data_IF_477182698891
#
_entry.id   IF_477182698891
#
_cell.length_a   1.000
_cell.length_b   1.000
_cell.length_c   1.000
_cell.angle_alpha   90.00
_cell.angle_beta   90.00
_cell.angle_gamma   90.00
#
_symmetry.space_group_name_H-M   'P 1'
#
loop_
_entity.id
_entity.type
_entity.pdbx_description
1 polymer ?
#
# COMPACT_ATOMS: atom_id res chain seq x y z
N UNK A 1 -45.83 -21.76 -78.24
CA UNK A 1 -44.76 -21.56 -77.35
C UNK A 1 -44.88 -21.10 -75.89
N UNK A 2 -44.79 -21.50 -74.85
CA UNK A 2 -44.76 -21.80 -73.62
C UNK A 2 -43.74 -20.68 -73.09
N UNK A 3 -43.99 -20.03 -72.55
CA UNK A 3 -43.06 -18.71 -71.46
C UNK A 3 -43.69 -18.74 -70.32
N UNK A 4 -43.61 -19.88 -69.48
CA UNK A 4 -43.61 -19.87 -67.73
C UNK A 4 -42.85 -19.29 -67.30
N UNK A 5 -43.22 -18.13 -66.29
CA UNK A 5 -42.45 -17.29 -65.44
C UNK A 5 -42.54 -17.85 -64.12
N UNK A 6 -41.14 -17.95 -64.29
CA UNK A 6 -40.40 -18.73 -62.79
C UNK A 6 -40.57 -17.88 -62.58
N UNK A 7 -40.83 -17.54 -61.10
CA UNK A 7 -40.51 -16.11 -59.59
C UNK A 7 -40.11 -16.90 -58.96
N UNK A 8 -38.60 -16.35 -59.28
CA UNK A 8 -37.55 -16.30 -58.06
C UNK A 8 -37.79 -16.06 -56.85
N UNK A 9 -38.03 -16.97 -56.16
CA UNK A 9 -38.01 -16.36 -54.00
C UNK A 9 -36.91 -15.77 -54.17
N UNK A 10 -36.90 -14.71 -53.85
CA UNK A 10 -35.61 -14.07 -52.91
C UNK A 10 -35.76 -13.87 -51.60
N UNK A 11 -35.30 -15.62 -50.96
CA UNK A 11 -35.27 -15.51 -49.85
C UNK A 11 -34.42 -14.37 -49.34
N UNK A 12 -34.93 -14.00 -47.92
CA UNK A 12 -35.18 -12.48 -47.44
C UNK A 12 -33.35 -12.38 -46.58
N UNK A 13 -32.86 -11.89 -47.31
CA UNK A 13 -31.15 -11.55 -47.65
C UNK A 13 -30.54 -10.66 -46.76
N UNK A 14 -31.83 -10.43 -45.72
CA UNK A 14 -31.54 -9.86 -44.76
C UNK A 14 -31.57 -10.11 -43.45
N UNK A 15 -32.07 -11.32 -43.26
CA UNK A 15 -32.88 -12.01 -42.41
C UNK A 15 -30.97 -12.28 -41.64
N UNK A 16 -30.23 -12.58 -42.12
CA UNK A 16 -29.22 -13.35 -41.42
C UNK A 16 -28.32 -12.22 -40.95
N UNK A 17 -28.34 -10.64 -41.39
CA UNK A 17 -27.73 -9.26 -40.88
C UNK A 17 -28.38 -9.25 -40.08
N UNK A 18 -29.60 -8.91 -39.67
CA UNK A 18 -30.36 -9.09 -37.85
C UNK A 18 -30.04 -9.91 -37.05
N UNK A 19 -30.01 -10.67 -37.88
CA UNK A 19 -29.56 -12.33 -36.49
C UNK A 19 -28.22 -12.07 -36.36
N UNK A 20 -27.56 -11.38 -36.92
CA UNK A 20 -25.84 -11.05 -36.22
C UNK A 20 -25.84 -9.36 -35.62
N UNK A 21 -26.46 -8.69 -35.77
CA UNK A 21 -26.85 -7.22 -34.96
C UNK A 21 -27.29 -7.57 -33.69
N UNK A 22 -28.23 -8.76 -33.77
CA UNK A 22 -29.25 -8.87 -32.52
C UNK A 22 -27.71 -9.83 -31.23
N UNK A 23 -27.11 -11.36 -32.09
CA UNK A 23 -26.20 -11.49 -31.49
C UNK A 23 -25.14 -10.42 -31.15
N UNK A 24 -24.67 -9.61 -31.56
CA UNK A 24 -23.65 -8.55 -31.32
C UNK A 24 -24.41 -7.20 -30.51
N UNK A 25 -25.38 -7.34 -30.10
CA UNK A 25 -26.18 -6.40 -29.18
C UNK A 25 -26.22 -7.54 -27.74
N UNK A 26 -26.52 -8.92 -28.05
CA UNK A 26 -26.51 -9.57 -26.69
C UNK A 26 -24.97 -9.69 -26.38
N UNK A 27 -23.98 -9.96 -26.86
CA UNK A 27 -23.06 -10.07 -26.55
C UNK A 27 -22.29 -8.52 -25.71
N UNK A 28 -22.57 -7.46 -26.37
CA UNK A 28 -22.59 -6.02 -26.21
C UNK A 28 -22.70 -6.13 -24.31
N UNK A 29 -24.34 -5.85 -24.29
CA UNK A 29 -24.79 -6.21 -23.00
C UNK A 29 -24.13 -6.90 -22.09
N UNK A 30 -23.84 -8.53 -22.20
CA UNK A 30 -23.47 -9.27 -21.49
C UNK A 30 -21.96 -8.94 -21.55
N UNK A 31 -21.00 -8.50 -21.95
CA UNK A 31 -19.80 -7.97 -21.26
C UNK A 31 -19.94 -6.49 -20.67
N UNK A 32 -20.83 -5.52 -21.14
CA UNK A 32 -20.67 -4.34 -20.25
C UNK A 32 -21.56 -5.04 -18.90
N UNK A 33 -22.73 -5.68 -18.58
CA UNK A 33 -22.76 -6.45 -17.11
C UNK A 33 -21.47 -6.78 -16.77
N UNK A 34 -20.96 -7.78 -17.35
CA UNK A 34 -19.68 -8.48 -16.82
C UNK A 34 -18.67 -7.63 -16.57
N UNK A 35 -18.51 -6.26 -16.70
CA UNK A 35 -17.80 -5.36 -16.93
C UNK A 35 -18.45 -4.74 -15.44
N UNK A 36 -19.76 -4.32 -15.09
CA UNK A 36 -19.91 -3.50 -13.97
C UNK A 36 -20.75 -4.19 -13.13
N UNK A 37 -20.30 -5.34 -13.17
CA UNK A 37 -20.94 -6.57 -12.12
C UNK A 37 -19.34 -6.81 -11.55
N UNK A 38 -17.97 -6.86 -12.25
CA UNK A 38 -16.86 -6.66 -11.83
C UNK A 38 -16.21 -5.62 -10.97
N UNK A 39 -16.60 -4.51 -11.47
CA UNK A 39 -16.71 -3.39 -10.88
C UNK A 39 -17.99 -3.14 -9.69
N UNK A 40 -18.50 -3.55 -9.64
CA UNK A 40 -19.34 -3.51 -8.54
C UNK A 40 -18.63 -4.86 -7.14
N UNK A 41 -18.33 -5.48 -7.44
CA UNK A 41 -18.27 -6.68 -6.61
C UNK A 41 -17.02 -6.50 -6.08
N UNK A 42 -16.57 -5.92 -5.96
CA UNK A 42 -15.64 -5.28 -5.20
C UNK A 42 -16.03 -4.07 -4.23
N UNK A 43 -16.97 -4.94 -2.91
CA UNK A 43 -17.07 -3.48 -2.25
C UNK A 43 -16.31 -4.11 -0.68
N UNK A 44 -15.30 -3.98 0.04
CA UNK A 44 -14.81 -2.71 -0.71
C UNK A 44 -13.51 -2.20 -1.76
N UNK A 45 -13.52 -2.05 -3.16
CA UNK A 45 -12.56 -1.98 -3.97
C UNK A 45 -11.65 -0.43 -3.23
N UNK A 46 -10.31 -1.61 -2.25
CA UNK A 46 -9.61 -0.79 -2.18
C UNK A 46 -8.75 -0.23 -3.85
N UNK A 47 -8.61 0.29 -4.41
CA UNK A 47 -7.74 0.59 -5.24
C UNK A 47 -6.88 0.98 -4.73
N UNK A 48 -5.28 0.58 -5.28
CA UNK A 48 -4.01 1.16 -5.16
C UNK A 48 -3.93 3.17 -5.47
N UNK A 49 -5.07 3.16 -6.09
CA UNK A 49 -5.18 4.58 -6.93
C UNK A 49 -6.10 5.38 -6.34
N UNK A 50 -6.97 4.90 -5.07
CA UNK A 50 -7.81 5.66 -4.30
C UNK A 50 -7.94 7.45 -4.66
N UNK A 51 -6.52 7.85 -4.57
CA UNK A 51 -6.72 9.43 -4.81
C UNK A 51 -5.95 9.75 -5.80
N UNK A 52 -5.75 8.52 -7.02
CA UNK A 52 -5.04 8.93 -8.04
C UNK A 52 -3.30 9.03 -7.88
N UNK A 53 -2.44 8.68 -6.67
CA UNK A 53 -1.53 8.99 -6.63
C UNK A 53 -0.49 8.16 -7.55
N UNK A 54 0.67 9.01 -8.28
CA UNK A 54 1.42 8.40 -9.39
C UNK A 54 2.62 7.15 -8.62
N UNK A 55 1.58 6.11 -8.99
CA UNK A 55 2.75 4.58 -8.39
C UNK A 55 3.48 4.00 -9.65
N UNK A 56 4.73 4.55 -9.66
CA UNK A 56 6.11 4.53 -10.02
C UNK A 56 7.03 3.38 -9.33
N UNK A 57 7.54 2.09 -10.39
CA UNK A 57 8.52 1.14 -9.50
C UNK A 57 9.89 1.75 -9.90
N UNK A 58 10.72 1.21 -9.11
CA UNK A 58 11.89 1.66 -9.22
C UNK A 58 12.95 0.40 -8.09
N UNK A 59 13.66 0.14 -8.97
CA UNK A 59 14.73 -0.87 -8.51
C UNK A 59 15.86 -0.59 -7.53
N UNK A 60 15.83 -1.06 -6.18
CA UNK A 60 16.78 -0.64 -5.14
C UNK A 60 17.58 -1.38 -4.45
N UNK A 61 18.80 -1.59 -4.55
CA UNK A 61 19.67 -3.05 -3.40
C UNK A 61 19.99 -2.32 -2.23
N UNK A 62 19.17 -2.99 -1.33
CA UNK A 62 19.84 -2.15 -0.12
C UNK A 62 20.91 -2.51 0.61
N UNK A 63 22.32 -2.30 1.31
CA UNK A 63 23.24 -2.90 1.94
C UNK A 63 23.26 -2.99 3.53
N UNK A 64 22.18 -3.70 4.09
CA UNK A 64 22.34 -3.51 5.61
C UNK A 64 22.80 -4.59 6.09
N UNK A 65 23.50 -5.84 5.65
CA UNK A 65 24.29 -6.41 6.17
C UNK A 65 25.96 -6.01 7.19
N UNK A 66 25.97 -6.89 8.34
CA UNK A 66 26.88 -6.46 8.93
C UNK A 66 28.56 -6.93 7.96
N UNK A 67 28.46 -7.11 6.88
CA UNK A 67 29.59 -7.58 6.28
C UNK A 67 30.22 -6.64 5.23
N UNK A 68 28.74 -5.70 4.42
CA UNK A 68 28.81 -5.15 3.58
C UNK A 68 29.79 -3.80 3.66
N UNK A 69 30.59 -3.42 2.78
CA UNK A 69 31.94 -2.52 2.55
C UNK A 69 30.97 -1.09 2.76
N UNK A 70 29.43 -1.02 2.31
CA UNK A 70 28.71 -0.10 2.16
C UNK A 70 27.89 0.85 3.79
N UNK A 71 28.48 1.35 3.73
CA UNK A 71 27.42 2.48 5.02
C UNK A 71 26.10 2.39 4.33
N UNK A 72 24.81 1.20 5.76
CA UNK A 72 23.63 1.43 5.37
C UNK A 72 23.01 3.24 5.72
N UNK A 73 22.99 3.55 4.86
CA UNK A 73 21.94 5.35 5.23
C UNK A 73 21.16 5.91 5.85
N UNK A 74 20.53 4.44 6.39
CA UNK A 74 19.63 4.41 7.78
C UNK A 74 19.85 3.68 8.72
N UNK A 75 21.19 3.82 8.77
CA UNK A 75 21.95 3.06 9.96
C UNK A 75 22.15 4.39 10.70
N UNK A 76 22.17 4.20 12.06
CA UNK A 76 23.20 4.81 13.37
C UNK A 76 24.33 5.32 12.96
N UNK A 77 24.88 4.42 12.23
CA UNK A 77 26.49 4.37 12.09
C UNK A 77 26.43 5.62 11.03
N UNK A 78 25.35 6.28 10.52
CA UNK A 78 25.82 7.18 9.36
C UNK A 78 25.38 8.40 10.64
N UNK A 79 26.31 9.51 10.45
CA UNK A 79 26.47 10.91 10.81
C UNK A 79 25.13 11.63 10.81
N UNK A 80 24.85 11.29 9.33
CA UNK A 80 23.37 11.82 8.54
C UNK A 80 22.30 11.27 8.94
N UNK A 81 22.14 10.30 9.75
CA UNK A 81 21.12 9.39 9.80
C UNK A 81 19.36 10.35 10.15
N UNK A 82 19.75 11.35 11.07
CA UNK A 82 18.52 11.73 11.47
C UNK A 82 18.08 12.98 10.13
N UNK A 83 18.90 13.13 9.64
CA UNK A 83 18.68 14.07 8.53
C UNK A 83 17.93 12.84 7.43
N UNK A 84 18.48 11.81 6.99
CA UNK A 84 18.36 10.62 5.75
C UNK A 84 16.66 10.71 5.95
N UNK A 85 16.29 9.92 7.71
CA UNK A 85 14.87 9.93 8.43
C UNK A 85 14.06 11.18 7.74
N UNK A 86 14.31 12.26 8.50
CA UNK A 86 13.46 13.52 8.47
C UNK A 86 13.41 14.02 6.79
N UNK A 87 14.06 13.54 5.99
CA UNK A 87 14.20 13.66 4.42
C UNK A 87 13.19 12.94 3.75
N UNK A 88 12.46 11.91 4.53
CA UNK A 88 11.35 11.11 4.01
C UNK A 88 10.13 11.25 4.52
N UNK A 89 9.94 12.00 5.44
CA UNK A 89 8.70 11.80 6.28
C UNK A 89 8.80 13.36 5.98
N UNK A 90 6.88 12.95 5.63
CA UNK A 90 6.15 14.28 4.79
C UNK A 90 5.40 14.51 6.28
N UNK A 91 5.17 15.40 7.30
CA UNK A 91 4.58 16.07 8.47
C UNK A 91 2.98 16.79 7.26
N UNK A 92 2.82 16.53 6.48
CA UNK A 92 1.53 17.49 5.84
C UNK A 92 0.17 17.15 5.93
N UNK A 93 -0.88 17.70 6.15
CA UNK A 93 -2.10 17.59 5.88
C UNK A 93 -2.64 17.49 4.11
N UNK A 94 -3.07 16.42 3.35
CA UNK A 94 -3.20 16.92 2.24
C UNK A 94 -4.65 16.90 2.13
N UNK A 95 -5.72 17.75 1.33
CA UNK A 95 -6.79 17.98 0.77
C UNK A 95 -6.98 17.51 -0.29
N UNK A 96 -8.33 16.61 0.59
CA UNK A 96 -9.26 16.27 -0.75
C UNK A 96 -10.88 16.99 -1.13
N UNK A 97 -11.08 16.79 -1.90
CA UNK A 97 -12.47 17.15 -2.82
C UNK A 97 -13.43 16.50 -1.91
N UNK A 98 -14.81 16.61 -1.89
CA UNK A 98 -15.87 16.29 -1.35
C UNK A 98 -16.49 14.85 -1.98
N UNK A 99 -16.06 14.96 -3.45
CA UNK A 99 -16.09 13.63 -4.28
C UNK A 99 -15.03 12.40 -3.85
N UNK A 100 -13.95 12.86 -3.39
CA UNK A 100 -12.75 12.16 -2.83
C UNK A 100 -13.51 11.48 -1.81
N UNK A 101 -13.60 12.02 -0.73
CA UNK A 101 -14.35 11.63 0.42
C UNK A 101 -15.29 10.65 0.61
N UNK A 102 -16.16 11.01 -0.61
CA UNK A 102 -17.45 10.39 -0.39
C UNK A 102 -17.17 8.85 -0.77
N UNK A 103 -16.09 8.74 -1.78
CA UNK A 103 -15.02 7.61 -1.88
C UNK A 103 -14.31 6.71 -1.24
N UNK A 104 -13.83 7.42 -0.11
CA UNK A 104 -13.35 6.42 0.82
C UNK A 104 -13.80 5.28 1.72
N UNK A 105 -13.22 4.60 1.29
CA UNK A 105 -13.29 2.97 2.15
C UNK A 105 -13.86 3.26 3.38
N UNK A 106 -14.93 2.52 3.57
CA UNK A 106 -15.80 2.25 4.75
C UNK A 106 -16.54 2.94 5.67
N UNK A 107 -16.79 4.63 4.65
CA UNK A 107 -17.96 5.34 5.34
C UNK A 107 -16.95 6.73 5.73
N UNK A 108 -15.44 6.89 5.39
CA UNK A 108 -14.73 7.53 6.63
C UNK A 108 -15.08 8.83 6.68
N UNK A 109 -15.72 9.40 7.80
CA UNK A 109 -15.80 11.05 7.83
C UNK A 109 -14.39 11.37 8.07
N UNK A 110 -14.07 12.68 7.88
CA UNK A 110 -12.64 13.30 8.15
C UNK A 110 -13.23 14.46 8.03
N UNK A 111 -12.16 15.48 8.92
CA UNK A 111 -12.36 16.53 9.53
C UNK A 111 -11.76 17.59 7.64
N UNK A 112 -12.90 18.71 8.08
CA UNK A 112 -12.83 19.90 6.71
C UNK A 112 -11.37 19.86 6.71
N UNK A 113 -10.47 20.45 5.97
CA UNK A 113 -9.20 21.37 6.06
C UNK A 113 -9.91 22.80 6.55
N UNK A 114 -9.15 22.92 7.82
CA UNK A 114 -9.03 24.19 8.66
C UNK A 114 -8.15 25.20 7.72
N UNK A 115 -8.88 26.43 7.13
CA UNK A 115 -8.38 27.99 6.84
C UNK A 115 -8.94 27.94 5.09
N UNK A 116 -8.16 28.94 4.66
CA UNK A 116 -8.07 29.39 3.18
C UNK A 116 -8.75 28.18 1.72
N UNK A 117 -8.47 26.94 2.50
CA UNK A 117 -8.59 26.02 1.15
C UNK A 117 -10.10 24.99 1.43
N UNK A 118 -10.70 25.10 0.57
CA UNK A 118 -12.21 24.38 0.99
C UNK A 118 -11.89 22.78 0.85
N UNK A 119 -11.98 22.13 1.57
CA UNK A 119 -11.76 20.56 1.28
C UNK A 119 -11.87 19.96 2.56
N UNK A 120 -11.46 18.47 2.46
CA UNK A 120 -11.32 17.61 3.47
C UNK A 120 -9.95 17.46 3.77
N UNK A 121 -9.60 17.33 4.86
CA UNK A 121 -8.17 17.06 5.55
C UNK A 121 -7.70 15.70 5.66
N UNK A 122 -6.79 15.16 5.27
CA UNK A 122 -6.09 13.60 5.30
C UNK A 122 -4.72 13.97 5.59
N UNK A 123 -4.18 12.26 6.02
CA UNK A 123 -2.92 12.11 5.83
C UNK A 123 -2.66 11.00 4.97
N UNK A 124 -1.60 11.04 4.22
CA UNK A 124 -1.17 9.55 3.58
C UNK A 124 -0.12 8.67 4.63
N UNK A 125 -1.13 7.32 4.32
CA UNK A 125 -0.13 6.34 5.70
C UNK A 125 1.38 6.80 5.84
N UNK A 126 1.75 6.43 4.65
CA UNK A 126 3.41 5.95 4.18
C UNK A 126 3.81 7.34 5.20
N UNK A 127 3.69 8.44 5.29
CA UNK A 127 4.50 9.30 5.95
C UNK A 127 4.36 9.46 7.54
N UNK A 128 2.79 9.37 8.01
CA UNK A 128 2.71 8.74 8.94
C UNK A 128 3.30 7.16 9.64
N UNK A 129 3.11 6.50 9.38
CA UNK A 129 4.00 5.31 9.38
C UNK A 129 5.89 5.58 9.35
N UNK A 130 6.35 5.83 8.81
CA UNK A 130 7.58 6.94 8.48
C UNK A 130 8.18 7.42 9.67
N UNK A 131 6.95 8.75 10.30
CA UNK A 131 6.87 9.17 11.28
C UNK A 131 6.58 8.51 12.71
N UNK A 132 6.24 7.25 12.75
CA UNK A 132 5.55 6.72 13.87
C UNK A 132 6.76 5.90 13.95
N UNK A 133 7.64 5.29 13.18
CA UNK A 133 8.93 4.56 13.37
C UNK A 133 10.28 5.00 13.33
N UNK A 134 10.33 6.29 13.19
CA UNK A 134 11.18 7.47 13.59
C UNK A 134 10.96 7.59 15.13
N UNK A 135 10.02 8.01 15.64
CA UNK A 135 9.48 8.36 16.69
C UNK A 135 9.66 7.37 17.76
N UNK A 136 9.64 6.00 17.17
CA UNK A 136 10.07 4.69 17.94
C UNK A 136 11.52 4.69 18.05
N UNK A 137 12.13 4.94 17.20
CA UNK A 137 13.63 4.93 17.18
C UNK A 137 14.79 5.78 17.97
N UNK A 138 14.24 6.89 17.64
CA UNK A 138 14.67 8.14 18.55
C UNK A 138 14.46 7.63 20.18
N UNK A 139 13.14 7.38 20.13
CA UNK A 139 12.81 7.05 22.04
C UNK A 139 13.75 6.34 22.33
N UNK A 140 14.29 4.81 21.68
CA UNK A 140 14.88 3.90 22.28
C UNK A 140 16.55 4.14 22.11
N UNK A 141 17.04 4.78 21.39
CA UNK A 141 18.31 5.43 21.43
C UNK A 141 18.85 6.65 22.54
N UNK A 142 17.75 7.53 22.60
CA UNK A 142 17.54 8.38 23.48
C UNK A 142 17.61 8.02 24.85
N UNK A 143 17.03 6.49 25.52
CA UNK A 143 16.95 6.31 26.58
C UNK A 143 18.67 5.42 26.64
N UNK A 144 19.20 5.01 25.59
CA UNK A 144 20.69 4.01 25.78
C UNK A 144 21.82 5.01 25.36
N UNK A 145 22.04 5.77 24.90
CA UNK A 145 22.79 7.40 25.06
C UNK A 145 22.83 7.92 26.42
N UNK A 146 22.26 7.62 26.80
CA UNK A 146 21.92 8.35 28.34
C UNK A 146 22.31 7.40 29.38
N UNK A 147 22.63 5.78 29.20
CA UNK A 147 22.91 4.93 29.91
C UNK A 147 23.57 3.41 29.13
N UNK A 148 24.87 3.94 29.56
CA UNK A 148 26.15 3.11 28.93
C UNK A 148 25.89 1.76 29.14
N UNK A 149 25.53 1.03 28.15
CA UNK A 149 25.71 -0.49 28.16
C UNK A 149 26.27 -1.48 27.09
N UNK A 150 27.71 -1.11 26.92
CA UNK A 150 28.61 -1.95 26.12
C UNK A 150 28.46 -3.70 26.82
N UNK A 151 28.35 -4.73 25.83
CA UNK A 151 28.90 -5.98 26.52
C UNK A 151 28.18 -6.82 26.03
N UNK A 152 27.72 -7.21 24.73
CA UNK A 152 27.10 -8.99 24.44
C UNK A 152 27.27 -9.36 23.43
N UNK A 153 27.69 -10.69 22.87
CA UNK A 153 28.62 -11.28 21.85
C UNK A 153 27.16 -11.25 20.24
N UNK A 154 26.10 -10.67 20.56
CA UNK A 154 25.25 -9.90 19.65
C UNK A 154 25.06 -8.52 19.94
N UNK A 155 25.36 -7.25 19.65
CA UNK A 155 25.27 -5.99 20.20
C UNK A 155 23.83 -5.80 19.86
N UNK A 156 22.96 -5.70 21.06
CA UNK A 156 21.16 -5.57 20.80
C UNK A 156 21.30 -4.41 20.35
N UNK A 157 22.01 -3.19 20.12
CA UNK A 157 22.21 -2.25 19.76
C UNK A 157 22.32 -1.88 18.39
N UNK A 158 23.22 -2.76 17.83
CA UNK A 158 23.36 -3.21 16.45
C UNK A 158 22.17 -4.07 15.76
N UNK A 159 21.51 -4.84 16.56
CA UNK A 159 20.82 -5.63 15.85
C UNK A 159 19.18 -4.60 16.04
N UNK A 160 18.88 -3.80 16.87
CA UNK A 160 17.95 -2.60 16.64
C UNK A 160 18.09 -1.63 15.74
N UNK A 161 19.66 -1.53 15.57
CA UNK A 161 19.60 -0.48 14.27
C UNK A 161 19.17 -1.29 12.92
N UNK A 162 19.55 -2.06 12.49
CA UNK A 162 19.51 -2.51 11.40
C UNK A 162 17.69 -3.22 10.94
N UNK A 163 16.99 -3.36 12.42
CA UNK A 163 16.16 -3.53 12.38
C UNK A 163 15.35 -2.59 11.88
N UNK A 164 15.18 -1.08 12.45
CA UNK A 164 14.74 0.00 12.18
C UNK A 164 15.52 0.53 11.34
N UNK A 165 16.61 0.05 10.50
CA UNK A 165 16.92 0.14 9.19
C UNK A 165 15.61 -0.51 7.66
N UNK A 166 15.82 -1.29 8.49
CA UNK A 166 15.03 -2.80 7.56
C UNK A 166 13.38 -2.06 7.35
N UNK A 167 13.01 -2.04 8.57
CA UNK A 167 11.41 -1.44 8.79
C UNK A 167 11.40 -0.36 7.56
N UNK A 168 12.12 0.36 7.83
CA UNK A 168 12.21 2.19 6.76
C UNK A 168 12.48 1.79 5.52
N UNK A 169 13.15 0.74 4.86
CA UNK A 169 13.66 0.43 3.90
C UNK A 169 12.17 -0.25 3.15
N UNK A 170 11.53 -1.36 4.13
CA UNK A 170 10.23 -2.27 3.57
C UNK A 170 9.11 -1.14 3.32
N UNK A 171 8.61 0.14 4.68
CA UNK A 171 8.04 1.14 4.09
C UNK A 171 8.01 1.90 3.26
N UNK A 172 9.46 2.39 2.63
CA UNK A 172 9.83 2.39 1.27
C UNK A 172 9.39 2.22 0.16
N UNK A 173 9.68 0.71 0.18
CA UNK A 173 9.39 -0.27 -1.06
C UNK A 173 7.77 -0.31 -1.27
N UNK A 174 7.09 -0.31 0.26
CA UNK A 174 5.52 -0.56 0.31
C UNK A 174 4.66 0.69 0.30
N UNK A 175 4.85 1.69 0.01
CA UNK A 175 4.73 3.26 0.55
C UNK A 175 3.06 3.19 0.34
N UNK A 176 2.33 2.84 1.55
CA UNK A 176 1.00 3.22 1.45
C UNK A 176 0.56 4.15 1.17
N UNK A 177 -0.03 4.09 0.17
CA UNK A 177 -0.79 5.57 -0.01
C UNK A 177 -2.25 5.30 0.27
N UNK A 178 -2.72 4.40 0.99
CA UNK A 178 -3.72 4.34 1.62
C UNK A 178 -3.98 6.38 2.26
N UNK A 179 -5.36 6.15 2.71
CA UNK A 179 -5.58 7.61 3.42
C UNK A 179 -5.92 7.46 5.05
N UNK A 180 -5.34 7.82 5.68
CA UNK A 180 -5.58 8.12 7.14
C UNK A 180 -6.59 9.41 7.57
N UNK A 181 -7.87 9.24 8.39
CA UNK A 181 -9.05 10.46 8.54
C UNK A 181 -8.21 11.06 9.52
N UNK A 182 -8.57 12.17 9.80
CA UNK A 182 -7.83 12.74 10.79
C UNK A 182 -9.51 13.68 11.55
N UNK A 183 -9.17 14.17 13.07
CA UNK A 183 -10.04 15.06 13.59
C UNK A 183 -9.72 16.28 13.63
N UNK A 184 -10.51 17.48 13.94
CA UNK A 184 -9.64 18.89 14.26
C UNK A 184 -9.39 19.00 15.54
N UNK A 185 -8.65 19.61 16.54
CA UNK A 185 -8.17 19.85 17.78
C UNK A 185 -8.20 21.14 18.08
N UNK A 186 -9.33 21.92 18.59
CA UNK A 186 -9.13 22.89 18.63
C UNK A 186 -8.35 23.87 19.82
N UNK A 187 -8.20 23.15 20.64
CA UNK A 187 -6.92 23.35 21.96
C UNK A 187 -5.86 23.39 21.44
N UNK A 188 -4.91 22.64 20.54
CA UNK A 188 -4.12 22.03 20.55
C UNK A 188 -3.93 23.02 18.89
N UNK A 189 -4.66 23.78 17.93
CA UNK A 189 -4.69 23.79 16.99
C UNK A 189 -3.95 22.86 15.58
N UNK A 190 -4.36 22.01 16.06
CA UNK A 190 -3.48 20.26 15.33
C UNK A 190 -4.99 19.29 14.65
N UNK A 191 -4.48 18.48 13.72
CA UNK A 191 -5.32 17.67 13.02
C UNK A 191 -4.27 16.54 13.83
N UNK A 192 -5.69 15.78 14.04
CA UNK A 192 -5.17 14.34 14.97
C UNK A 192 -5.62 13.44 14.02
N UNK A 193 -4.67 12.12 14.14
CA UNK A 193 -5.41 10.78 13.15
C UNK A 193 -6.34 10.27 13.85
N UNK A 194 -7.12 9.65 12.55
CA UNK A 194 -8.13 8.33 13.36
C UNK A 194 -7.00 7.16 13.48
N UNK A 195 -7.07 6.22 14.02
CA UNK A 195 -6.53 4.86 14.14
C UNK A 195 -7.39 3.72 13.38
N UNK A 196 -9.09 3.84 13.57
CA UNK A 196 -9.77 3.16 13.36
C UNK A 196 -10.60 3.33 11.87
N UNK A 197 -9.52 2.77 11.09
CA UNK A 197 -9.68 2.99 9.70
C UNK A 197 -9.80 1.54 9.17
N UNK A 198 -10.58 1.22 8.07
CA UNK A 198 -11.03 0.09 7.39
C UNK A 198 -9.65 0.03 6.09
N UNK A 199 -8.68 -1.03 6.42
CA UNK A 199 -7.78 -1.26 5.46
C UNK A 199 -8.00 -2.74 4.64
N UNK A 200 -7.54 -2.58 3.81
CA UNK A 200 -6.99 -3.74 2.82
C UNK A 200 -5.97 -4.47 2.84
N UNK A 201 -5.85 -5.60 3.75
CA UNK A 201 -4.77 -6.46 3.98
C UNK A 201 -4.58 -7.70 3.58
N UNK A 202 -3.49 -8.20 2.95
CA UNK A 202 -3.49 -9.31 2.31
C UNK A 202 -3.64 -10.19 3.54
N UNK A 203 -4.12 -11.77 3.23
CA UNK A 203 -4.52 -12.53 3.90
C UNK A 203 -3.52 -13.61 4.88
N UNK A 204 -3.16 -12.62 6.05
CA UNK A 204 -1.86 -13.65 6.97
C UNK A 204 -1.82 -14.82 7.24
N UNK A 205 -2.91 -15.24 7.30
CA UNK A 205 -3.34 -16.62 7.85
C UNK A 205 -3.20 -17.43 6.88
N UNK A 206 -3.44 -17.36 5.72
CA UNK A 206 -2.61 -17.53 4.30
C UNK A 206 -1.37 -17.79 3.92
N UNK A 207 -0.78 -16.30 4.15
CA UNK A 207 0.77 -16.56 3.82
C UNK A 207 1.48 -17.26 5.15
N UNK A 208 0.59 -17.26 6.38
CA UNK A 208 1.70 -18.07 7.59
C UNK A 208 1.59 -19.49 7.17
N UNK A 209 0.46 -19.93 7.01
CA UNK A 209 0.30 -21.89 6.75
C UNK A 209 0.96 -22.16 5.86
N UNK A 210 0.65 -21.36 4.91
CA UNK A 210 1.75 -21.37 3.60
C UNK A 210 3.14 -21.71 3.80
N UNK A 211 3.87 -20.82 4.43
CA UNK A 211 5.53 -20.62 4.95
C UNK A 211 5.30 -22.16 5.91
N UNK A 212 4.81 -22.44 6.49
CA UNK A 212 4.25 -23.50 8.15
C UNK A 212 4.39 -24.86 6.66
N UNK A 213 3.86 -25.05 5.90
CA UNK A 213 4.48 -26.16 5.04
C UNK A 213 5.80 -26.02 4.36
N UNK A 214 6.55 -25.16 4.21
CA UNK A 214 7.64 -25.14 3.78
C UNK A 214 9.31 -25.19 4.56
N UNK A 215 8.78 -25.38 6.18
CA UNK A 215 9.48 -24.79 7.10
C UNK A 215 11.20 -26.06 6.87
N UNK A 216 11.94 -25.58 6.69
CA UNK A 216 13.70 -26.02 6.24
C UNK A 216 13.37 -27.10 7.49
N UNK A 217 14.06 -28.09 7.17
CA UNK A 217 14.60 -29.38 8.02
C UNK A 217 15.89 -28.90 8.25
N UNK A 218 16.48 -28.25 9.31
CA UNK A 218 18.06 -27.55 9.64
C UNK A 218 18.56 -28.54 10.43
N UNK A 219 19.41 -29.09 10.73
CA UNK A 219 19.87 -30.20 11.32
C UNK A 219 21.20 -29.40 11.73
N UNK A 220 21.23 -28.31 12.72
CA UNK A 220 23.08 -27.48 13.11
C UNK A 220 23.85 -28.98 13.39
N UNK A 221 25.24 -29.12 12.62
CA UNK A 221 26.42 -29.67 13.04
C UNK A 221 26.34 -29.59 14.50
N UNK A 222 26.58 -31.00 14.84
CA UNK A 222 26.75 -30.97 16.45
C UNK A 222 28.15 -30.19 16.71
N UNK A 223 28.17 -29.04 17.33
CA UNK A 223 29.59 -28.44 18.08
C UNK A 223 29.57 -29.27 19.30
N UNK A 224 31.02 -29.85 18.70
CA UNK A 224 31.51 -30.57 20.25
C UNK A 224 32.35 -29.64 20.64
N UNK A 225 31.42 -29.21 22.02
CA UNK A 225 32.36 -28.27 23.30
C UNK A 225 33.26 -29.24 23.89
N UNK A 226 34.12 -28.63 23.60
CA UNK A 226 35.16 -29.16 24.48
C UNK A 226 35.12 -29.00 25.89
N UNK A 227 34.84 -29.47 26.55
CA UNK A 227 35.15 -28.65 28.47
C UNK A 227 36.15 -28.49 28.77
#
# INVERSE_FOLDING_TARGET
MDKTGSASSSTRAWLPWVFHMFMMAIYAIGLFDLYFMDAQNCSPCFSEKLLGAPITWEEWTFSTNKNSDRIDPYSRHNPDVDIVWDGKIENTISVISEAEKQNLPGGRDTAKAYGRQDGYAIMIEVFHQLHCLNHLRTSFFMDRDNGKTGGGNIDPEDHADHCFSYLFQTLLCHADVGVMTVTWHPEWDVFKPQFNVTKQCRNFDAIKDWAHTRKARFFPPQRNFSS
#
